data_IF_699868068772
#
_entry.id   IF_699868068772
#
_cell.length_a   1.000
_cell.length_b   1.000
_cell.length_c   1.000
_cell.angle_alpha   90.00
_cell.angle_beta   90.00
_cell.angle_gamma   90.00
#
_symmetry.space_group_name_H-M   'P 1'
#
loop_
_entity.id
_entity.type
_entity.pdbx_description
1 polymer ?
#
# COMPACT_ATOMS: atom_id res chain seq x y z
N UNK A 1 4.12 10.44 15.88
CA UNK A 1 4.71 8.94 16.46
C UNK A 1 3.52 7.90 15.79
N UNK A 2 4.24 6.53 15.48
CA UNK A 2 3.59 5.80 15.19
C UNK A 2 3.07 4.79 16.45
N UNK A 3 1.95 4.67 16.22
CA UNK A 3 0.56 3.35 16.66
C UNK A 3 1.64 2.16 16.92
N UNK A 4 1.52 1.81 18.52
CA UNK A 4 2.34 0.69 18.62
C UNK A 4 1.79 -0.95 18.14
N UNK A 5 0.32 -0.47 17.57
CA UNK A 5 -0.34 -1.71 17.41
C UNK A 5 -0.56 -1.50 15.89
N UNK A 6 0.20 -0.17 15.49
CA UNK A 6 0.33 0.02 13.49
C UNK A 6 0.71 -1.50 12.73
N UNK A 7 0.11 -1.72 11.70
CA UNK A 7 0.71 -2.75 10.58
C UNK A 7 0.72 -1.69 9.55
N UNK A 8 1.83 -2.09 8.69
CA UNK A 8 2.56 -2.02 7.28
C UNK A 8 2.20 -2.57 6.68
N UNK A 9 1.44 -2.59 5.31
CA UNK A 9 1.44 -3.20 4.20
C UNK A 9 2.38 -2.92 3.21
N UNK A 10 3.64 -2.89 2.23
CA UNK A 10 4.60 -2.44 1.34
C UNK A 10 3.83 -3.31 0.25
N UNK A 11 3.72 -2.23 -0.61
CA UNK A 11 3.55 -3.08 -2.39
C UNK A 11 4.92 -2.70 -3.02
N UNK A 12 5.35 -4.02 -3.75
CA UNK A 12 6.51 -3.73 -4.41
C UNK A 12 5.70 -4.62 -5.33
N UNK A 13 6.08 -4.74 -7.05
CA UNK A 13 5.91 -5.48 -7.96
C UNK A 13 6.66 -6.42 -8.00
N UNK A 14 6.49 -7.60 -8.27
CA UNK A 14 6.68 -8.98 -8.28
C UNK A 14 7.59 -9.45 -9.81
N UNK A 15 8.44 -9.93 -9.57
CA UNK A 15 9.26 -10.25 -10.04
C UNK A 15 8.89 -11.78 -11.51
N UNK A 16 8.68 -11.57 -12.33
CA UNK A 16 8.96 -12.99 -13.24
C UNK A 16 10.25 -13.32 -13.49
N UNK A 17 10.85 -14.24 -12.90
CA UNK A 17 12.17 -14.88 -12.82
C UNK A 17 12.50 -14.75 -14.07
N UNK A 18 13.26 -13.93 -13.50
CA UNK A 18 14.78 -13.94 -14.89
C UNK A 18 16.03 -13.59 -13.98
N UNK A 19 16.94 -14.56 -14.56
CA UNK A 19 18.05 -15.09 -13.72
C UNK A 19 19.26 -13.84 -12.87
N UNK A 20 18.90 -12.88 -13.12
CA UNK A 20 19.77 -11.56 -13.03
C UNK A 20 19.91 -11.56 -11.36
N UNK A 21 20.70 -11.89 -10.21
CA UNK A 21 20.63 -12.02 -9.14
C UNK A 21 21.09 -10.37 -8.71
N UNK A 22 21.19 -9.00 -9.53
CA UNK A 22 21.00 -8.28 -9.27
C UNK A 22 20.13 -7.85 -7.94
N UNK A 23 20.51 -7.59 -6.70
CA UNK A 23 19.48 -7.25 -5.48
C UNK A 23 19.26 -5.96 -5.75
N UNK A 24 18.10 -5.69 -7.03
CA UNK A 24 17.38 -4.49 -7.20
C UNK A 24 16.46 -4.13 -6.56
N UNK A 25 17.27 -2.82 -5.58
CA UNK A 25 16.21 -1.72 -4.74
C UNK A 25 14.63 -1.81 -5.81
N UNK A 26 13.69 -2.49 -5.64
CA UNK A 26 12.83 -2.37 -6.39
C UNK A 26 11.74 -1.10 -5.68
N UNK A 27 11.18 -0.17 -6.68
CA UNK A 27 10.81 0.83 -6.32
C UNK A 27 9.23 0.46 -5.50
N UNK A 28 9.43 0.82 -4.26
CA UNK A 28 7.66 0.93 -3.71
C UNK A 28 6.91 1.54 -4.51
N UNK A 29 6.03 0.63 -4.99
CA UNK A 29 4.92 1.54 -5.42
C UNK A 29 3.85 2.12 -4.69
N UNK A 30 3.43 1.72 -3.69
CA UNK A 30 2.63 1.78 -2.57
C UNK A 30 2.85 1.15 -1.14
N UNK A 31 2.08 1.55 -0.46
CA UNK A 31 2.35 1.57 0.90
C UNK A 31 0.75 2.18 1.92
N UNK A 32 0.13 1.41 2.94
CA UNK A 32 -1.00 1.68 3.96
C UNK A 32 -0.03 1.15 5.24
N UNK A 33 -0.17 1.63 6.28
CA UNK A 33 -0.32 2.01 7.83
C UNK A 33 -1.76 2.20 8.27
N UNK A 34 -2.03 1.10 8.81
CA UNK A 34 -3.51 0.76 9.73
C UNK A 34 -3.30 0.18 11.33
N UNK A 35 -3.95 -0.06 11.33
CA UNK A 35 -4.54 -0.70 12.49
C UNK A 35 -6.14 -1.14 12.49
N UNK A 36 -6.30 -2.72 13.27
CA UNK A 36 -7.08 -3.89 13.87
C UNK A 36 -7.57 -2.78 15.30
N UNK A 37 -8.94 -2.85 15.05
CA UNK A 37 -9.37 -2.49 15.94
C UNK A 37 -11.14 -2.78 16.39
N UNK A 38 -11.48 -2.32 17.60
CA UNK A 38 -12.67 -3.02 18.00
C UNK A 38 -13.61 -2.23 18.43
N UNK A 39 -14.14 -1.92 17.42
CA UNK A 39 -15.07 -0.46 18.11
C UNK A 39 -17.10 -0.98 17.85
N UNK A 40 -17.57 -0.78 19.34
CA UNK A 40 -19.40 -1.10 19.21
C UNK A 40 -19.36 -2.38 18.58
N UNK A 41 -18.32 -3.45 19.37
CA UNK A 41 -18.40 -4.71 18.64
C UNK A 41 -17.88 -5.35 17.29
N UNK A 42 -17.62 -4.18 16.47
CA UNK A 42 -17.28 -4.64 15.15
C UNK A 42 -16.05 -4.72 14.87
N UNK A 43 -15.37 -5.36 14.31
CA UNK A 43 -14.10 -5.21 13.77
C UNK A 43 -13.63 -4.47 12.97
N UNK A 44 -12.89 -2.87 13.46
CA UNK A 44 -12.72 -2.11 12.28
C UNK A 44 -11.02 -1.91 11.71
N UNK A 45 -10.78 -1.58 10.44
CA UNK A 45 -9.45 -1.52 10.37
C UNK A 45 -9.85 0.68 9.66
N UNK A 46 -8.11 0.78 11.02
CA UNK A 46 -7.96 2.44 10.61
C UNK A 46 -7.12 2.47 9.90
N UNK A 47 -7.45 2.91 8.64
CA UNK A 47 -6.00 3.56 7.87
C UNK A 47 -5.54 5.04 8.07
N UNK A 48 -4.41 4.93 8.98
CA UNK A 48 -3.97 6.33 9.05
C UNK A 48 -3.20 6.69 8.10
N UNK A 49 -2.65 6.10 7.10
CA UNK A 49 -2.21 6.73 5.53
C UNK A 49 -2.01 5.49 4.32
N UNK A 50 -2.94 6.32 3.82
CA UNK A 50 -2.41 5.55 2.04
C UNK A 50 -1.60 6.28 1.19
N UNK A 51 -0.44 6.18 0.54
CA UNK A 51 0.50 6.30 -0.20
C UNK A 51 0.73 5.56 -1.53
N UNK A 52 -0.01 6.00 -2.89
CA UNK A 52 0.57 5.54 -4.16
C UNK A 52 1.34 6.63 -4.84
N UNK A 53 2.28 5.89 -5.40
CA UNK A 53 3.60 6.17 -6.40
C UNK A 53 2.38 7.13 -7.60
N UNK A 54 2.83 8.62 -7.45
CA UNK A 54 2.01 9.07 -8.80
C UNK A 54 1.46 8.60 -9.91
N UNK A 55 2.88 7.70 -10.36
CA UNK A 55 3.15 7.45 -11.92
C UNK A 55 1.85 5.57 -11.62
N UNK A 56 1.47 5.41 -10.61
CA UNK A 56 0.34 4.32 -10.53
C UNK A 56 -0.61 5.08 -10.49
N UNK A 57 -1.39 5.77 -9.66
CA UNK A 57 -2.53 6.80 -10.14
C UNK A 57 -3.34 6.48 -11.02
N UNK A 58 -4.08 5.87 -11.16
CA UNK A 58 -5.38 5.99 -12.20
C UNK A 58 -6.14 6.88 -11.76
N UNK A 59 -5.81 8.09 -12.55
CA UNK A 59 -6.92 9.13 -12.41
C UNK A 59 -7.97 8.17 -13.69
N UNK A 60 -9.35 8.09 -13.15
CA UNK A 60 -10.43 7.81 -13.56
C UNK A 60 -10.73 8.71 -14.83
N UNK A 61 -10.69 8.79 -16.07
CA UNK A 61 -11.15 9.47 -17.27
C UNK A 61 -12.51 9.45 -16.71
N UNK A 62 -12.98 11.12 -16.67
CA UNK A 62 -14.69 11.00 -16.52
C UNK A 62 -15.50 10.44 -17.69
N UNK A 63 -15.54 9.48 -17.96
CA UNK A 63 -16.32 8.40 -18.79
C UNK A 63 -17.44 9.40 -19.25
N UNK A 64 -17.84 10.83 -19.79
CA UNK A 64 -19.42 11.18 -19.93
C UNK A 64 -18.70 12.42 -21.42
N UNK A 65 -18.23 12.79 -22.11
CA UNK A 65 -18.48 13.70 -23.23
C UNK A 65 -19.20 13.21 -24.36
#
# INVERSE_FOLDING_TARGET
>A
MFHELARIVLLSPIQVETDDQSKDLRPLQAFAIFRFEREDKRNMIYCYELQVRKSELRTLCPAFC
#
